data_IF_603354311182
#
_entry.id   IF_603354311182
#
_cell.length_a   1.000
_cell.length_b   1.000
_cell.length_c   1.000
_cell.angle_alpha   90.00
_cell.angle_beta   90.00
_cell.angle_gamma   90.00
#
_symmetry.space_group_name_H-M   'P 1'
#
loop_
_entity.id
_entity.type
_entity.pdbx_description
1 polymer ?
#
# COMPACT_ATOMS: atom_id res chain seq x y z
N UNK A 1 -8.72 11.81 -14.05
CA UNK A 1 -7.90 10.44 -13.20
C UNK A 1 -8.59 9.63 -12.80
N UNK A 2 -8.35 8.74 -12.70
CA UNK A 2 -9.55 7.65 -12.81
C UNK A 2 -9.14 7.20 -10.97
N UNK A 3 -10.18 7.50 -10.18
CA UNK A 3 -9.68 7.22 -8.75
C UNK A 3 -9.48 5.83 -8.06
N UNK A 4 -8.08 5.44 -7.52
CA UNK A 4 -7.35 4.40 -7.10
C UNK A 4 -8.25 4.10 -5.75
N UNK A 5 -8.58 2.45 -5.35
CA UNK A 5 -9.25 1.92 -4.11
C UNK A 5 -8.07 2.64 -3.37
N UNK A 6 -8.85 2.66 -2.03
CA UNK A 6 -8.09 2.99 -0.56
C UNK A 6 -6.84 1.58 -0.73
N UNK A 7 -7.44 -0.06 -0.83
CA UNK A 7 -6.51 -0.39 -0.81
C UNK A 7 -4.49 -0.21 -1.81
N UNK A 8 -5.10 0.30 -2.47
CA UNK A 8 -4.20 0.49 -3.89
C UNK A 8 -3.20 1.85 -3.57
N UNK A 9 -4.02 2.79 -2.96
CA UNK A 9 -3.64 3.64 -2.66
C UNK A 9 -2.55 3.83 -1.07
N UNK A 10 -3.10 2.99 -0.48
CA UNK A 10 -2.30 2.68 1.29
C UNK A 10 -0.93 2.30 0.59
N UNK A 11 -0.96 0.83 -0.28
CA UNK A 11 0.05 -0.07 -0.55
C UNK A 11 1.17 1.10 -1.11
N UNK A 12 0.78 1.52 -2.43
CA UNK A 12 1.68 2.66 -3.11
C UNK A 12 2.06 3.92 -1.85
N UNK A 13 1.60 4.30 -0.91
CA UNK A 13 2.16 5.32 -0.02
C UNK A 13 3.45 4.11 0.61
N UNK A 14 2.89 3.25 1.09
CA UNK A 14 3.97 2.33 1.77
C UNK A 14 4.97 2.38 1.14
N UNK A 15 4.84 1.68 -0.19
CA UNK A 15 6.25 1.59 -0.68
C UNK A 15 7.21 2.38 -1.23
N UNK A 16 6.11 3.84 -1.45
CA UNK A 16 6.89 4.99 -1.41
C UNK A 16 7.66 5.36 -0.36
N UNK A 17 6.92 5.23 0.68
CA UNK A 17 8.21 5.32 2.21
C UNK A 17 9.19 4.54 2.04
N UNK A 18 8.66 3.20 1.72
CA UNK A 18 10.21 2.41 1.82
C UNK A 18 11.06 2.65 0.86
N UNK A 19 10.71 3.10 -0.18
CA UNK A 19 11.50 4.01 -1.23
C UNK A 19 12.28 4.75 -0.65
N UNK A 20 11.98 5.61 -0.08
CA UNK A 20 12.46 6.67 0.35
C UNK A 20 13.51 6.35 1.94
N UNK A 21 13.17 5.51 2.67
CA UNK A 21 13.99 5.25 3.78
C UNK A 21 15.01 4.41 2.86
N UNK A 22 15.25 3.25 1.99
CA UNK A 22 16.01 2.55 1.12
C UNK A 22 16.77 3.79 0.67
N UNK A 23 16.85 4.30 -0.07
CA UNK A 23 17.57 5.43 -0.75
C UNK A 23 18.15 6.48 -0.05
N UNK A 24 17.94 6.74 1.50
CA UNK A 24 18.87 7.37 1.91
C UNK A 24 20.03 6.43 3.27
N UNK A 25 19.86 5.35 2.71
CA UNK A 25 21.02 4.68 3.55
C UNK A 25 21.70 4.03 2.84
N UNK A 26 21.53 4.07 1.57
CA UNK A 26 22.41 4.33 0.46
C UNK A 26 23.51 2.59 0.17
N UNK A 27 23.20 1.92 -0.92
CA UNK A 27 23.92 0.93 -0.71
C UNK A 27 23.56 -0.27 -2.23
N UNK A 28 22.42 -0.14 -2.45
CA UNK A 28 21.81 -0.84 -3.54
C UNK A 28 21.15 -0.07 -4.13
N UNK A 29 20.99 -0.90 -5.93
CA UNK A 29 20.35 0.17 -6.94
C UNK A 29 18.83 -0.06 -6.78
N UNK A 30 18.26 -1.09 -6.41
CA UNK A 30 16.72 -1.71 -6.59
C UNK A 30 15.90 -2.24 -5.03
N UNK A 31 15.09 -1.74 -4.92
CA UNK A 31 14.12 -2.10 -3.65
C UNK A 31 13.75 -3.53 -4.11
N UNK A 32 13.41 -4.37 -3.31
CA UNK A 32 13.21 -5.85 -3.72
C UNK A 32 12.14 -6.50 -2.13
N UNK A 33 11.56 -6.40 -1.91
CA UNK A 33 10.61 -7.05 -1.30
C UNK A 33 9.95 -8.68 -1.61
N UNK A 34 9.84 -8.90 -0.58
CA UNK A 34 9.02 -10.36 -0.64
C UNK A 34 7.31 -10.38 -0.12
N UNK A 35 6.53 -10.94 -0.88
CA UNK A 35 5.07 -10.91 -0.56
C UNK A 35 5.06 -10.54 0.74
N UNK A 36 5.55 -11.43 1.74
CA UNK A 36 5.39 -11.60 3.05
C UNK A 36 5.96 -9.86 3.98
N UNK A 37 7.29 -9.15 3.34
CA UNK A 37 7.24 -8.46 3.40
C UNK A 37 6.21 -7.27 3.31
N UNK A 38 5.76 -7.03 2.19
CA UNK A 38 4.76 -6.33 2.14
C UNK A 38 3.22 -6.83 3.03
N UNK A 39 3.17 -8.09 3.28
CA UNK A 39 1.93 -8.13 3.97
C UNK A 39 2.35 -7.24 5.64
N UNK A 40 3.31 -7.62 5.91
CA UNK A 40 3.65 -6.87 7.02
C UNK A 40 3.73 -5.32 7.53
N UNK A 41 4.29 -4.41 5.96
CA UNK A 41 3.70 -3.25 6.14
C UNK A 41 2.19 -2.72 5.97
N UNK A 42 1.33 -3.75 5.57
CA UNK A 42 0.37 -3.54 5.75
C UNK A 42 -0.50 -3.56 7.26
N UNK A 43 0.03 -4.59 7.37
CA UNK A 43 -0.36 -5.44 9.08
C UNK A 43 -0.69 -4.46 10.04
N UNK A 44 0.94 -3.66 10.08
CA UNK A 44 0.95 -2.97 11.00
C UNK A 44 0.06 -1.48 10.86
N UNK A 45 -1.32 -1.40 10.01
CA UNK A 45 -1.96 -0.43 9.75
C UNK A 45 -3.34 -1.30 10.77
N UNK A 46 -2.97 -2.23 10.38
CA UNK A 46 -4.67 -3.11 11.06
C UNK A 46 -4.83 -3.08 12.84
N UNK A 47 -6.22 -3.17 12.97
CA UNK A 47 -6.27 -3.80 14.68
C UNK A 47 -5.99 -5.28 14.59
N UNK A 48 -5.45 -5.83 15.63
CA UNK A 48 -5.10 -6.73 16.13
C UNK A 48 -6.51 -7.73 16.21
N UNK A 49 -6.38 -8.91 15.42
CA UNK A 49 -6.99 -10.13 15.45
C UNK A 49 -7.44 -10.20 14.03
N UNK A 50 -7.28 -9.19 12.99
CA UNK A 50 -7.62 -8.97 11.61
C UNK A 50 -7.42 -10.31 10.68
N UNK A 51 -8.06 -10.93 9.60
CA UNK A 51 -8.19 -12.18 9.26
C UNK A 51 -7.13 -12.10 8.08
N UNK A 52 -5.78 -13.30 8.53
CA UNK A 52 -4.72 -12.94 7.75
C UNK A 52 -4.51 -13.70 6.44
N UNK A 53 -5.45 -14.82 6.22
CA UNK A 53 -6.11 -15.14 5.23
C UNK A 53 -6.59 -13.89 4.15
N UNK A 54 -7.74 -13.33 4.60
CA UNK A 54 -8.24 -12.31 3.62
C UNK A 54 -7.31 -11.22 3.26
N UNK A 55 -6.70 -10.71 4.72
CA UNK A 55 -5.29 -10.05 4.17
C UNK A 55 -4.44 -10.09 2.93
N UNK A 56 -4.21 -11.26 3.01
CA UNK A 56 -2.65 -12.25 2.23
C UNK A 56 -3.76 -12.12 0.90
N UNK A 57 -5.00 -12.20 0.45
CA UNK A 57 -5.46 -12.32 -0.74
C UNK A 57 -6.01 -11.37 -1.42
N UNK A 58 -6.23 -10.03 -0.20
CA UNK A 58 -6.27 -8.77 -0.36
C UNK A 58 -4.89 -7.80 -0.79
N UNK A 59 -3.96 -8.06 -0.35
CA UNK A 59 -2.62 -7.92 -0.95
C UNK A 59 -2.52 -8.60 -2.17
N UNK A 60 -2.49 -9.50 -2.92
CA UNK A 60 -2.27 -10.09 -3.94
C UNK A 60 -3.11 -9.43 -5.16
N UNK A 61 -4.12 -9.54 -5.00
CA UNK A 61 -5.32 -8.97 -5.77
C UNK A 61 -4.39 -6.96 -5.64
N UNK A 62 -3.95 -6.79 -4.65
CA UNK A 62 -3.41 -5.18 -4.61
C UNK A 62 -2.42 -5.38 -5.79
N UNK A 63 -1.09 -5.95 -5.19
CA UNK A 63 -0.08 -6.67 -5.94
C UNK A 63 -0.06 -6.24 -7.19
N UNK A 64 -1.06 -7.21 -8.14
CA UNK A 64 -1.66 -7.43 -9.08
C UNK A 64 -2.16 -6.16 -9.64
N UNK A 65 -2.48 -5.50 -8.81
CA UNK A 65 -3.46 -4.01 -9.65
C UNK A 65 -1.86 -2.99 -10.01
N UNK A 66 -1.29 -3.16 -9.19
CA UNK A 66 -0.23 -1.97 -9.05
C UNK A 66 1.24 -2.78 -9.93
N UNK A 67 1.25 -3.77 -10.04
CA UNK A 67 1.71 -4.31 -11.47
C UNK A 67 1.69 -4.06 -12.67
N UNK A 68 0.10 -4.00 -12.71
CA UNK A 68 -0.37 -3.76 -14.53
C UNK A 68 0.16 -2.24 -14.50
N UNK A 69 -0.28 -1.11 -13.54
CA UNK A 69 0.12 -0.15 -13.15
C UNK A 69 1.58 0.17 -13.52
N UNK A 70 2.06 -0.19 -13.44
CA UNK A 70 3.83 0.03 -13.92
C UNK A 70 4.38 0.26 -12.40
N UNK A 71 4.33 0.25 -11.40
CA UNK A 71 4.64 0.24 -10.30
C UNK A 71 5.78 -0.62 -9.68
N UNK A 72 5.29 -1.58 -9.73
CA UNK A 72 6.46 -2.92 -9.06
C UNK A 72 6.33 -3.74 -10.36
N UNK A 73 7.26 -4.47 -10.42
CA UNK A 73 7.62 -5.96 -11.20
C UNK A 73 7.78 -7.24 -10.58
N UNK A 74 6.53 -8.22 -10.64
CA UNK A 74 7.25 -9.63 -9.92
C UNK A 74 8.72 -10.10 -10.78
N UNK A 75 9.62 -10.55 -9.49
CA UNK A 75 10.75 -11.18 -10.29
C UNK A 75 10.23 -12.63 -10.11
N UNK A 76 11.05 -13.78 -11.05
CA UNK A 76 10.49 -14.81 -11.48
C UNK A 76 11.58 -15.24 -10.21
N UNK A 77 10.95 -16.86 -9.69
CA UNK A 77 12.12 -17.41 -8.68
C UNK A 77 11.31 -17.91 -7.80
N UNK A 78 11.83 -18.26 -6.35
CA UNK A 78 11.50 -18.63 -5.39
C UNK A 78 11.13 -17.51 -4.40
N UNK A 79 10.30 -17.55 -3.68
CA UNK A 79 10.23 -16.01 -2.58
C UNK A 79 8.90 -15.05 -3.18
N UNK A 80 8.67 -15.60 -3.92
CA UNK A 80 7.10 -14.05 -4.92
C UNK A 80 7.69 -12.78 -4.69
N UNK A 81 9.04 -12.39 -5.07
CA UNK A 81 9.80 -11.37 -5.11
C UNK A 81 9.13 -9.89 -6.07
N UNK A 82 9.15 -8.94 -5.69
CA UNK A 82 8.33 -8.07 -5.98
C UNK A 82 9.96 -6.94 -5.80
N UNK A 83 10.09 -6.06 -7.32
CA UNK A 83 10.92 -5.13 -7.74
C UNK A 83 9.82 -3.59 -7.36
N UNK A 84 9.90 -2.91 -6.52
CA UNK A 84 10.07 -1.25 -6.90
C UNK A 84 9.92 -0.60 -7.67
N UNK A 85 9.23 -0.26 -8.41
CA UNK A 85 10.07 0.61 -9.60
C UNK A 85 9.84 2.19 -9.59
N UNK A 86 11.07 2.90 -9.31
CA UNK A 86 11.66 4.00 -9.24
C UNK A 86 9.80 5.66 -10.10
N UNK A 87 9.57 5.07 -10.87
CA UNK A 87 8.64 5.44 -11.29
C UNK A 87 7.36 6.19 -10.21
N UNK A 88 7.25 4.98 -9.24
CA UNK A 88 6.37 5.59 -7.76
C UNK A 88 7.06 6.67 -7.50
N UNK A 89 7.46 7.16 -7.44
CA UNK A 89 8.55 9.05 -7.15
C UNK A 89 7.50 9.99 -8.15
N UNK A 90 7.51 9.88 -9.07
CA UNK A 90 6.74 10.91 -9.92
C UNK A 90 5.28 10.61 -10.03
N UNK A 91 4.71 9.61 -9.33
CA UNK A 91 3.24 9.48 -9.11
C UNK A 91 2.76 9.70 -7.91
N UNK A 92 3.41 9.01 -6.82
CA UNK A 92 3.32 9.42 -5.50
C UNK A 92 4.17 10.54 -5.35
N UNK A 93 4.16 11.80 -4.96
CA UNK A 93 5.30 12.52 -5.03
C UNK A 93 3.96 13.37 -3.42
N UNK A 94 4.45 14.48 -3.14
CA UNK A 94 4.36 15.00 -1.86
C UNK A 94 2.66 15.88 -2.28
N UNK A 95 2.28 16.09 -3.28
CA UNK A 95 1.22 16.39 -3.37
C UNK A 95 -0.49 15.17 -3.21
N UNK A 96 0.46 14.04 -3.77
CA UNK A 96 -0.50 12.87 -3.87
C UNK A 96 -0.37 12.12 -2.23
N UNK A 97 0.67 12.29 -1.39
CA UNK A 97 0.29 12.22 -0.32
C UNK A 97 -0.64 12.78 0.36
N UNK A 98 -0.64 14.08 0.60
CA UNK A 98 -1.41 15.04 1.27
C UNK A 98 -2.80 14.69 0.97
N UNK A 99 -2.80 14.82 -0.35
CA UNK A 99 -4.76 13.99 -0.88
C UNK A 99 -5.06 12.67 -0.18
N UNK A 100 -3.97 12.04 -0.50
CA UNK A 100 -4.12 10.30 0.57
C UNK A 100 -4.61 10.60 1.86
N UNK A 101 -3.65 11.59 2.59
CA UNK A 101 -3.83 11.84 4.03
C UNK A 101 -5.35 12.04 4.24
N UNK A 102 -6.05 13.49 3.59
CA UNK A 102 -6.82 14.04 4.04
C UNK A 102 -8.10 12.65 3.66
N UNK A 103 -8.13 12.17 2.44
CA UNK A 103 -9.02 10.71 2.21
C UNK A 103 -9.36 9.71 2.99
N UNK A 104 -7.71 9.55 3.65
CA UNK A 104 -7.54 8.56 4.90
C UNK A 104 -8.27 9.03 6.31
N UNK A 105 -8.51 10.76 6.66
CA UNK A 105 -8.57 10.75 7.62
C UNK A 105 -10.38 11.35 7.35
N UNK A 106 -10.93 11.57 6.14
CA UNK A 106 -12.43 11.06 6.13
C UNK A 106 -12.78 9.72 6.30
N UNK A 107 -12.03 8.70 5.87
CA UNK A 107 -12.71 7.22 5.53
C UNK A 107 -12.30 6.64 7.02
N UNK A 108 -11.36 7.43 7.81
CA UNK A 108 -11.24 7.35 9.44
C UNK A 108 -12.97 7.45 10.52
N UNK A 109 -13.18 8.61 9.74
CA UNK A 109 -13.99 9.65 10.33
C UNK A 109 -15.72 8.71 10.24
N UNK A 110 -15.76 8.38 8.88
CA UNK A 110 -16.92 7.34 8.37
C UNK A 110 -16.90 6.51 9.04
N UNK A 111 -15.40 5.60 9.23
CA UNK A 111 -15.41 3.98 10.32
C UNK A 111 -15.66 4.49 11.77
N UNK A 112 -15.68 5.71 12.21
CA UNK A 112 -15.42 6.15 14.00
C UNK A 112 -16.87 6.69 14.11
N UNK A 113 -17.86 6.65 13.35
CA UNK A 113 -19.27 7.03 13.09
C UNK A 113 -19.84 5.79 13.78
N UNK A 114 -20.41 5.76 15.19
CA UNK A 114 -21.12 4.43 15.53
C UNK A 114 -22.39 4.38 14.45
N UNK A 115 -23.38 3.60 14.38
CA UNK A 115 -24.60 3.30 13.70
C UNK A 115 -25.57 3.93 14.47
N UNK A 116 -25.76 5.64 14.49
CA UNK A 116 -26.72 5.96 15.34
C UNK A 116 -27.51 6.87 14.45
N UNK A 117 -27.76 5.51 13.64
CA UNK A 117 -29.18 5.49 12.80
C UNK A 117 -30.27 4.44 12.97
N UNK A 118 -30.85 3.96 13.99
CA UNK A 118 -32.39 3.63 13.73
C UNK A 118 -32.67 3.75 15.49
N UNK A 119 -33.05 4.09 15.98
CA UNK A 119 -33.91 4.43 17.02
C UNK A 119 -35.28 5.85 16.21
N UNK A 120 -35.79 5.61 15.79
CA UNK A 120 -37.19 6.82 15.47
C UNK A 120 -38.35 5.76 15.17
#
# INVERSE_FOLDING_TARGET
RRQLSYPVSLLLALLRKKLAEFDAVGGDTRLILSRDEVVELIRIFLPAGSNEVKLIDQVDATLNKIAELGFIRRLRGQGQMIEVRRIIKALVDAQWLADFDERLAEYRRQLAQPLERMDG
#
